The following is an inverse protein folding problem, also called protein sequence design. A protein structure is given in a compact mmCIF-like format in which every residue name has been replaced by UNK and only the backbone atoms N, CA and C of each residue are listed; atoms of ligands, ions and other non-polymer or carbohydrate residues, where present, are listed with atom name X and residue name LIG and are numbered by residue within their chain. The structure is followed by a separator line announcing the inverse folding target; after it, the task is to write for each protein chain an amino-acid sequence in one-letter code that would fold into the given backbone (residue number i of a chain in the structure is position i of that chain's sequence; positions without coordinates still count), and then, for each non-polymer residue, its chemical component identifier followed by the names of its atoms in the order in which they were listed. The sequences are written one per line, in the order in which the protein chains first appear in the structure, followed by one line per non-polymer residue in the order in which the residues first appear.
data_IF_247313284964
#
_entry.id   IF_247313284964
#
_cell.length_a   1.000
_cell.length_b   1.000
_cell.length_c   1.000
_cell.angle_alpha   90.00
_cell.angle_beta   90.00
_cell.angle_gamma   90.00
#
_symmetry.space_group_name_H-M   'P 1'
#
loop_
_entity.id
_entity.type
_entity.pdbx_description
1 polymer ?
#
# COMPACT_ATOMS: atom_id res chain seq x y z
N UNK A 1 -10.89 1.74 -22.97
CA UNK A 1 -9.94 0.81 -22.30
C UNK A 1 -9.44 0.73 -21.21
N UNK A 2 -9.30 -0.65 -20.51
CA UNK A 2 -8.56 -1.04 -19.57
C UNK A 2 -8.87 -0.87 -18.20
N UNK A 3 -9.96 -0.05 -17.39
CA UNK A 3 -9.71 0.14 -16.06
C UNK A 3 -9.69 -0.38 -14.94
N UNK A 4 -10.24 -1.82 -15.22
CA UNK A 4 -10.04 -3.14 -14.94
C UNK A 4 -8.83 -3.34 -14.50
N UNK A 5 -8.21 -3.53 -15.59
CA UNK A 5 -6.67 -3.48 -16.04
C UNK A 5 -5.62 -3.33 -14.97
N UNK A 6 -6.33 -1.64 -15.00
CA UNK A 6 -5.03 -0.44 -14.50
C UNK A 6 -5.83 -0.65 -12.68
N UNK A 7 -6.92 -1.12 -12.79
CA UNK A 7 -7.16 -1.81 -11.24
C UNK A 7 -6.40 -2.90 -11.02
N UNK A 8 -7.12 -4.07 -11.33
CA UNK A 8 -6.11 -4.92 -11.36
C UNK A 8 -3.97 -4.93 -10.73
N UNK A 9 -3.47 -4.42 -11.90
CA UNK A 9 -2.00 -3.79 -11.77
C UNK A 9 -2.00 -3.17 -10.61
N UNK A 10 -2.85 -2.00 -10.55
CA UNK A 10 -2.52 -0.94 -8.98
C UNK A 10 -2.29 -1.93 -7.64
N UNK A 11 -3.60 -3.09 -7.72
CA UNK A 11 -3.54 -4.07 -6.70
C UNK A 11 -1.91 -4.77 -6.46
N UNK A 12 -1.79 -5.48 -7.90
CA UNK A 12 -0.71 -6.44 -7.69
C UNK A 12 0.85 -5.52 -7.36
N UNK A 13 0.83 -4.25 -7.86
CA UNK A 13 1.83 -3.24 -7.32
C UNK A 13 1.50 -3.31 -5.15
N UNK A 14 0.54 -2.96 -5.02
CA UNK A 14 0.43 -3.12 -3.58
C UNK A 14 1.08 -4.45 -3.25
N UNK A 15 0.17 -5.87 -3.61
CA UNK A 15 1.37 -6.94 -2.99
C UNK A 15 2.23 -6.71 -3.03
N UNK A 16 3.04 -6.74 -4.54
CA UNK A 16 4.84 -6.39 -4.36
C UNK A 16 5.80 -5.63 -3.29
N UNK A 17 4.56 -4.34 -3.08
CA UNK A 17 5.15 -3.52 -2.16
C UNK A 17 5.23 -4.61 -0.63
N UNK A 18 4.01 -4.73 -0.59
CA UNK A 18 4.08 -5.24 1.27
C UNK A 18 4.57 -6.45 1.41
N UNK A 19 4.76 -7.21 0.33
CA UNK A 19 5.42 -8.23 0.71
C UNK A 19 7.09 -8.27 1.13
N UNK A 20 7.36 -7.26 0.20
CA UNK A 20 9.05 -6.86 0.34
C UNK A 20 8.87 -5.88 1.41
N UNK A 21 8.37 -5.00 1.54
CA UNK A 21 8.25 -4.26 3.09
C UNK A 21 7.97 -5.11 4.03
N UNK A 22 7.04 -6.63 4.19
CA UNK A 22 6.90 -7.60 4.95
C UNK A 22 8.30 -8.19 5.38
N UNK A 23 9.11 -8.77 4.23
CA UNK A 23 10.03 -9.73 4.11
C UNK A 23 11.72 -8.91 4.95
N UNK A 24 11.61 -7.53 4.84
CA UNK A 24 12.29 -6.27 4.68
C UNK A 24 12.19 -6.46 6.47
N UNK A 25 11.15 -6.20 7.34
CA UNK A 25 10.65 -6.02 8.66
C UNK A 25 11.02 -7.37 9.80
N UNK A 26 10.78 -8.63 8.32
CA UNK A 26 11.11 -10.21 9.16
C UNK A 26 12.44 -9.88 9.18
N UNK A 27 13.12 -10.10 7.88
CA UNK A 27 14.25 -10.60 8.20
C UNK A 27 15.40 -9.47 8.36
N UNK A 28 15.17 -8.31 8.26
CA UNK A 28 16.16 -6.88 8.05
C UNK A 28 16.15 -6.15 9.28
N UNK A 29 15.09 -6.20 9.81
CA UNK A 29 14.65 -5.47 11.29
C UNK A 29 16.11 -5.19 12.24
N UNK A 30 16.54 -6.34 12.97
CA UNK A 30 17.76 -6.35 13.45
C UNK A 30 18.87 -6.22 13.32
N UNK A 31 19.00 -6.18 12.34
CA UNK A 31 20.67 -6.05 11.05
C UNK A 31 20.74 -5.01 10.80
N UNK A 32 19.75 -4.36 10.11
CA UNK A 32 19.77 -3.11 9.69
C UNK A 32 18.69 -1.82 9.99
N UNK A 33 20.00 -0.98 11.06
CA UNK A 33 19.18 0.59 11.65
C UNK A 33 18.04 0.65 10.63
N UNK A 34 17.81 1.43 9.41
CA UNK A 34 17.36 1.88 8.97
C UNK A 34 15.93 1.44 8.76
N UNK A 35 15.75 -0.15 8.42
CA UNK A 35 14.51 -0.74 8.36
C UNK A 35 13.96 -0.90 9.74
N UNK A 36 15.25 -1.22 11.08
CA UNK A 36 14.63 -0.73 12.70
C UNK A 36 13.78 0.36 12.91
N UNK A 37 14.42 1.38 12.08
CA UNK A 37 13.55 2.59 12.22
C UNK A 37 12.14 2.93 11.67
N UNK A 38 12.25 2.55 10.89
CA UNK A 38 11.13 1.98 10.07
C UNK A 38 9.84 1.81 10.56
N UNK A 39 10.08 0.72 11.49
CA UNK A 39 9.36 -0.24 11.74
C UNK A 39 9.18 0.51 13.05
N UNK A 40 10.09 1.09 13.92
CA UNK A 40 10.10 1.57 15.34
C UNK A 40 10.50 0.08 16.63
N UNK A 41 11.61 -0.68 16.35
CA UNK A 41 11.58 -1.81 16.62
C UNK A 41 10.54 -2.81 16.94
N UNK A 42 9.38 -3.02 15.84
CA UNK A 42 8.05 -3.75 15.82
C UNK A 42 8.11 -4.36 14.56
N UNK A 43 9.33 -5.05 14.11
CA UNK A 43 9.33 -5.23 12.74
C UNK A 43 8.32 -6.85 12.51
N UNK A 44 8.41 -7.50 13.29
CA UNK A 44 7.67 -8.80 13.11
C UNK A 44 5.81 -8.15 13.19
N UNK A 45 5.10 -6.95 14.33
CA UNK A 45 3.99 -6.83 13.71
C UNK A 45 3.95 -6.01 12.57
N UNK A 46 5.16 -4.88 11.99
CA UNK A 46 4.64 -4.27 11.14
C UNK A 46 4.51 -4.71 9.94
N UNK A 47 5.47 -6.05 10.02
CA UNK A 47 5.57 -7.41 9.23
C UNK A 47 4.53 -7.96 8.45
N UNK A 48 3.42 -8.43 9.91
CA UNK A 48 2.52 -9.27 9.67
C UNK A 48 1.45 -8.12 8.90
N UNK A 49 1.13 -6.80 9.70
CA UNK A 49 0.06 -6.01 8.67
C UNK A 49 0.50 -5.50 7.46
N UNK A 50 1.65 -5.79 6.91
CA UNK A 50 2.05 -5.56 5.35
C UNK A 50 1.42 -6.83 4.43
N UNK A 51 1.89 -7.91 5.54
CA UNK A 51 1.30 -9.48 4.63
C UNK A 51 -0.44 -9.33 5.05
N UNK A 52 -0.83 -8.99 6.19
CA UNK A 52 -2.27 -8.64 5.72
C UNK A 52 -3.06 -7.73 4.67
N UNK A 53 -2.27 -6.61 4.58
CA UNK A 53 -2.73 -5.79 3.13
C UNK A 53 -2.55 -6.27 2.12
N UNK A 54 -0.90 -6.74 1.87
CA UNK A 54 -0.59 -7.76 0.55
C UNK A 54 -1.60 -8.92 0.39
N UNK A 55 -2.14 -9.59 1.43
CA UNK A 55 -3.39 -10.71 1.08
C UNK A 55 -4.23 -10.24 0.95
N UNK A 56 -5.24 -9.12 1.59
CA UNK A 56 -6.36 -8.49 1.06
C UNK A 56 -6.32 -8.40 -0.45
N UNK A 57 -5.03 -7.41 -1.20
CA UNK A 57 -4.46 -6.87 -2.23
C UNK A 57 -4.80 -7.80 -3.26
N UNK A 58 -3.91 -9.28 -3.07
CA UNK A 58 -3.98 -10.29 -3.91
C UNK A 58 -5.28 -11.22 -4.03
N UNK A 59 -5.88 -11.30 -3.02
CA UNK A 59 -7.60 -11.62 -3.03
C UNK A 59 -8.21 -10.85 -4.06
N UNK A 60 -8.26 -9.63 -3.62
CA UNK A 60 -9.00 -8.58 -4.84
C UNK A 60 -8.61 -8.60 -5.86
N UNK A 61 -7.14 -8.90 -6.16
CA UNK A 61 -6.45 -8.28 -7.44
C UNK A 61 -7.27 -10.15 -8.67
N UNK A 62 -7.00 -11.13 -7.78
CA UNK A 62 -7.43 -12.33 -8.44
C UNK A 62 -9.15 -12.80 -8.53
N UNK A 63 -9.85 -12.15 -7.61
CA UNK A 63 -11.36 -12.41 -8.28
C UNK A 63 -11.71 -11.90 -9.29
N UNK A 64 -12.80 -12.56 -10.00
CA UNK A 64 -13.29 -12.60 -11.46
C UNK A 64 -14.21 -11.16 -11.76
N UNK A 65 -14.58 -10.39 -10.49
CA UNK A 65 -15.13 -9.16 -10.50
C UNK A 65 -14.73 -8.16 -8.76
N UNK A 66 -14.01 -7.53 -9.40
CA UNK A 66 -13.30 -6.74 -8.51
C UNK A 66 -14.52 -6.10 -7.38
N UNK A 67 -14.56 -6.36 -5.74
CA UNK A 67 -15.32 -5.79 -5.31
C UNK A 67 -15.05 -4.55 -4.76
N UNK A 68 -15.67 -3.32 -4.81
CA UNK A 68 -15.21 -2.04 -4.91
C UNK A 68 -15.21 -1.77 -3.15
N UNK A 69 -15.47 -2.32 -2.02
CA UNK A 69 -15.49 -2.43 -0.75
C UNK A 69 -14.31 -2.53 -0.30
N UNK A 70 -13.61 -3.97 -0.97
CA UNK A 70 -12.08 -4.34 -0.94
C UNK A 70 -11.10 -3.25 -1.21
N UNK A 71 -11.12 -2.63 -2.32
CA UNK A 71 -10.42 -1.84 -2.63
C UNK A 71 -10.49 -0.16 -1.89
N UNK A 72 -11.75 -0.11 -1.50
CA UNK A 72 -11.65 0.95 -0.87
C UNK A 72 -11.08 0.87 0.88
N UNK A 73 -11.20 -0.31 1.29
CA UNK A 73 -10.48 -1.22 2.41
C UNK A 73 -9.00 -0.57 2.55
N UNK A 74 -8.49 -1.35 0.96
CA UNK A 74 -7.36 -1.32 0.57
C UNK A 74 -6.65 -0.25 0.32
N UNK A 75 -7.43 1.01 -0.07
CA UNK A 75 -6.65 2.37 -0.23
C UNK A 75 -6.71 2.80 1.44
N UNK A 76 -7.67 2.81 2.20
CA UNK A 76 -7.82 3.19 3.99
C UNK A 76 -6.30 2.37 4.15
N UNK A 77 -6.05 1.16 4.13
CA UNK A 77 -5.24 0.60 4.90
C UNK A 77 -3.95 0.93 4.49
N UNK A 78 -3.43 1.55 3.52
CA UNK A 78 -2.94 2.13 2.68
C UNK A 78 -2.53 3.65 3.40
N UNK A 79 -3.74 4.52 3.47
CA UNK A 79 -4.00 6.04 4.11
C UNK A 79 -3.07 5.85 5.47
N UNK A 80 -3.62 4.48 6.40
CA UNK A 80 -2.69 4.71 7.66
C UNK A 80 -1.47 4.22 7.66
N UNK A 81 -0.96 3.55 6.71
CA UNK A 81 0.60 3.40 6.63
C UNK A 81 1.38 4.44 6.44
N UNK A 82 0.13 5.28 5.02
CA UNK A 82 0.85 6.69 5.06
C UNK A 82 1.17 7.79 6.31
N UNK A 83 0.26 7.65 7.33
CA UNK A 83 0.06 8.48 8.00
C UNK A 83 0.85 8.04 8.97
N UNK A 84 1.15 6.54 9.37
CA UNK A 84 2.38 6.22 10.06
C UNK A 84 3.45 6.51 9.80
N UNK A 85 4.19 6.27 8.02
CA UNK A 85 5.37 6.85 8.09
C UNK A 85 5.43 8.61 8.20
N UNK A 86 4.56 9.66 8.00
CA UNK A 86 4.60 10.42 8.05
C UNK A 86 5.08 11.43 9.55
N UNK A 87 4.29 10.40 10.50
CA UNK A 87 4.37 10.84 11.80
C UNK A 87 5.86 10.02 11.93
N UNK A 88 6.22 9.00 11.86
CA UNK A 88 7.32 8.40 11.74
C UNK A 88 8.65 9.33 11.15
N UNK A 89 8.64 9.90 10.04
CA UNK A 89 9.77 11.29 9.66
C UNK A 89 10.15 12.43 10.50
N UNK A 90 8.78 12.60 11.55
CA UNK A 90 8.37 13.45 12.29
C UNK A 90 9.38 13.44 13.72
N UNK A 91 9.99 12.01 13.67
CA UNK A 91 10.67 11.80 14.95
C UNK A 91 11.79 11.79 14.97
N UNK A 92 12.78 12.40 15.40
CA UNK A 92 14.15 12.95 16.03
C UNK A 92 15.00 11.90 15.90
N UNK A 93 14.14 11.13 16.69
CA UNK A 93 15.38 9.59 16.47
C UNK A 93 15.43 9.12 15.56
N UNK A 94 15.31 9.33 14.29
CA UNK A 94 15.54 8.37 12.95
C UNK A 94 16.84 8.73 12.43
N UNK A 95 17.31 7.99 11.97
CA UNK A 95 18.52 8.28 11.06
C UNK A 95 18.70 8.61 9.91
N UNK A 96 19.71 9.24 9.38
CA UNK A 96 19.55 10.08 8.13
C UNK A 96 19.31 8.64 7.02
N UNK A 97 19.49 7.43 7.29
CA UNK A 97 19.25 6.58 6.23
C UNK A 97 18.07 5.70 6.33
N UNK A 98 17.56 5.99 7.43
CA UNK A 98 15.88 5.46 7.98
C UNK A 98 15.26 6.43 6.87
N UNK A 99 15.31 7.73 7.31
CA UNK A 99 14.49 9.12 6.82
C UNK A 99 14.41 8.94 5.43
N UNK A 100 15.63 8.35 4.61
CA UNK A 100 15.43 8.14 2.95
C UNK A 100 14.40 7.49 2.79
N UNK A 101 14.21 6.44 3.64
CA UNK A 101 14.03 5.26 2.71
C UNK A 101 12.42 5.03 3.32
N UNK A 102 11.99 5.81 4.64
CA UNK A 102 10.65 6.25 5.01
C UNK A 102 10.41 7.30 4.21
N UNK A 103 11.00 8.24 3.65
CA UNK A 103 11.12 9.09 1.91
C UNK A 103 10.23 8.16 0.93
N UNK A 104 11.33 7.58 0.56
CA UNK A 104 11.20 6.72 -0.44
C UNK A 104 9.64 5.60 -0.17
N UNK A 105 9.16 4.94 0.78
CA UNK A 105 7.76 4.05 1.04
C UNK A 105 6.66 4.93 0.90
N UNK A 106 7.03 6.38 1.82
CA UNK A 106 5.90 7.16 1.76
C UNK A 106 5.41 7.70 0.45
N UNK A 107 6.42 7.79 -0.88
CA UNK A 107 6.15 7.72 -2.24
C UNK A 107 5.77 7.12 -2.45
N UNK A 108 5.97 5.77 -2.70
CA UNK A 108 5.26 4.77 -3.19
C UNK A 108 3.90 4.63 -2.95
N UNK A 109 3.62 4.34 -1.40
CA UNK A 109 2.50 4.46 -0.98
C UNK A 109 1.37 5.28 -1.31
N UNK A 110 1.94 6.69 -1.31
CA UNK A 110 1.26 7.81 -2.15
C UNK A 110 0.93 7.59 -3.61
N UNK A 111 1.99 7.18 -4.20
CA UNK A 111 1.49 6.62 -5.97
C UNK A 111 0.25 5.34 -5.91
N UNK A 112 0.36 5.07 -4.99
CA UNK A 112 -0.32 3.21 -4.66
C UNK A 112 -2.00 3.65 -4.48
N UNK A 113 -1.56 4.84 -3.67
CA UNK A 113 -3.12 5.52 -3.17
C UNK A 113 -3.73 6.06 -4.48
N UNK A 114 -3.21 7.04 -4.91
CA UNK A 114 -3.92 8.08 -5.81
C UNK A 114 -4.40 7.02 -7.51
N UNK A 115 -3.20 5.86 -7.59
CA UNK A 115 -3.61 4.97 -8.54
C UNK A 115 -4.62 4.47 -8.24
N UNK A 116 -4.75 3.34 -7.52
CA UNK A 116 -6.00 2.96 -6.56
C UNK A 116 -7.52 3.91 -6.71
N UNK A 117 -7.31 4.95 -5.86
CA UNK A 117 -8.36 5.95 -6.30
C UNK A 117 -8.90 6.49 -7.53
N UNK A 118 -7.95 6.73 -8.81
CA UNK A 118 -8.38 7.19 -9.62
C UNK A 118 -8.39 6.27 -10.91
N UNK A 119 -8.41 4.54 -10.20
CA UNK A 119 -9.06 3.67 -11.11
C UNK A 119 -10.40 3.07 -10.89
N UNK A 120 -10.59 3.02 -9.37
CA UNK A 120 -11.79 3.01 -8.83
C UNK A 120 -12.69 3.93 -9.30
N UNK A 121 -12.32 5.13 -9.16
CA UNK A 121 -13.33 6.09 -9.66
C UNK A 121 -14.09 5.93 -11.13
N UNK A 122 -12.74 5.87 -12.55
CA UNK A 122 -13.29 5.22 -13.35
C UNK A 122 -14.00 3.82 -14.05
N UNK A 123 -13.23 2.93 -12.65
CA UNK A 123 -14.15 1.10 -12.83
C UNK A 123 -16.07 2.07 -12.30
N UNK A 124 -16.26 3.12 -11.54
CA UNK A 124 -17.46 3.32 -10.94
C UNK A 124 -18.22 4.19 -11.83
N UNK A 125 -17.52 5.06 -12.97
CA UNK A 125 -18.14 5.64 -13.74
C UNK A 125 -18.45 4.94 -15.45
N UNK A 126 -17.62 3.63 -15.56
CA UNK A 126 -17.49 2.91 -16.75
C UNK A 126 -18.96 1.68 -16.61
N UNK A 127 -19.61 1.61 -15.14
CA UNK A 127 -20.30 1.18 -14.83
C UNK A 127 -22.23 1.29 -14.68
N UNK A 128 -22.18 2.91 -15.12
CA UNK A 128 -23.29 3.36 -15.25
C UNK A 128 -24.11 2.97 -16.40
N UNK A 129 -25.20 2.87 -16.83
CA UNK A 129 -25.78 3.11 -17.83
C UNK A 129 -25.56 4.49 -18.51
N UNK A 130 -25.43 4.65 -19.57
CA UNK A 130 -25.48 5.76 -20.32
C UNK A 130 -27.39 5.98 -20.54
N UNK A 131 -27.70 6.33 -19.83
CA UNK A 131 -28.90 7.19 -19.48
C UNK A 131 -28.97 8.13 -20.73
N UNK A 132 -29.08 7.72 -22.28
CA UNK A 132 -29.04 8.72 -23.24
C UNK A 132 -30.69 8.93 -23.20
N UNK A 133 -30.64 10.00 -22.58
CA UNK A 133 -32.63 10.73 -22.93
C UNK A 133 -32.63 11.15 -24.73
#
# INVERSE_FOLDING_TARGET
MNSSNTLRKALWANVAFAEIGALAAFFLNDTFAPINDMTDGQGVIFGIELLILSGLAAYTAWKPTVRKGLVQLIIALNTLLLAYFIIRLEDPTISAAGMELIAVDTAAVLALIIVQVRSLRAYSQAGKPTMVS
#
